data_IF_322561314195
#
_entry.id   IF_322561314195
#
_cell.length_a   1.000
_cell.length_b   1.000
_cell.length_c   1.000
_cell.angle_alpha   90.00
_cell.angle_beta   90.00
_cell.angle_gamma   90.00
#
_symmetry.space_group_name_H-M   'P 1'
#
loop_
_entity.id
_entity.type
_entity.pdbx_description
1 polymer ?
#
# COMPACT_ATOMS: atom_id res chain seq x y z
N UNK A 1 11.93 -4.47 6.73
CA UNK A 1 12.26 -4.81 5.16
C UNK A 1 11.77 -3.57 4.32
N UNK A 2 10.40 -3.47 4.18
CA UNK A 2 9.56 -2.49 3.36
C UNK A 2 10.06 -1.36 3.27
N UNK A 3 10.64 -0.81 4.72
CA UNK A 3 10.72 0.54 4.59
C UNK A 3 12.72 0.71 4.11
N UNK A 4 13.08 -0.55 4.27
CA UNK A 4 15.15 -0.35 3.92
C UNK A 4 14.40 -0.65 2.43
N UNK A 5 13.98 -2.04 1.46
CA UNK A 5 14.21 -2.34 -0.07
C UNK A 5 13.18 -1.73 -0.80
N UNK A 6 11.94 -1.41 -0.31
CA UNK A 6 10.88 -0.46 -1.14
C UNK A 6 11.44 0.66 -0.89
N UNK A 7 11.14 1.40 0.42
CA UNK A 7 11.02 2.88 0.35
C UNK A 7 12.20 3.84 0.69
N UNK A 8 13.83 2.94 0.58
CA UNK A 8 14.86 3.11 1.26
C UNK A 8 14.78 4.33 2.24
N UNK A 9 14.21 4.28 3.49
CA UNK A 9 14.00 4.80 4.71
C UNK A 9 14.66 4.41 5.96
N UNK A 10 14.67 4.87 6.82
CA UNK A 10 15.26 4.33 7.76
C UNK A 10 14.84 3.50 8.30
N UNK A 11 15.23 2.18 8.98
CA UNK A 11 14.18 1.41 9.11
C UNK A 11 15.01 -0.14 10.52
N UNK A 12 14.32 -0.60 11.03
CA UNK A 12 14.50 -0.91 12.48
C UNK A 12 15.44 -3.08 12.40
N UNK A 13 15.89 -3.10 10.60
CA UNK A 13 16.59 -4.53 10.53
C UNK A 13 17.80 -4.44 11.18
N UNK A 14 18.03 -5.54 12.30
CA UNK A 14 18.64 -5.52 13.05
C UNK A 14 19.82 -6.48 12.62
N UNK A 15 19.89 -7.59 11.91
CA UNK A 15 20.31 -8.56 11.46
C UNK A 15 21.16 -8.45 10.67
N UNK A 16 22.37 -8.66 10.29
CA UNK A 16 23.25 -9.01 8.74
C UNK A 16 22.00 -9.38 7.43
N UNK A 17 22.59 -9.00 6.35
CA UNK A 17 22.47 -9.91 5.19
C UNK A 17 22.92 -11.34 4.79
N UNK A 18 21.76 -12.27 4.71
CA UNK A 18 22.64 -13.43 4.50
C UNK A 18 23.98 -14.11 3.81
N UNK A 19 24.31 -13.51 2.71
CA UNK A 19 25.60 -13.44 2.07
C UNK A 19 26.49 -13.03 2.95
N UNK A 20 26.28 -12.43 4.37
CA UNK A 20 27.67 -11.79 5.45
C UNK A 20 27.58 -13.32 6.36
N UNK A 21 26.63 -13.80 6.36
CA UNK A 21 26.87 -15.01 7.53
C UNK A 21 26.32 -16.01 6.85
N UNK A 22 25.94 -16.51 6.06
CA UNK A 22 26.28 -17.88 5.40
C UNK A 22 26.57 -18.06 4.24
N UNK A 23 27.29 -19.44 4.00
CA UNK A 23 27.57 -19.35 2.49
C UNK A 23 27.09 -20.02 1.58
N UNK A 24 25.74 -19.85 2.19
CA UNK A 24 24.41 -20.84 1.56
C UNK A 24 24.00 -19.56 0.33
N UNK A 25 24.53 -19.73 -0.58
CA UNK A 25 23.15 -18.50 -1.64
C UNK A 25 22.48 -19.41 -2.15
N UNK A 26 21.97 -19.05 -3.14
CA UNK A 26 20.37 -19.55 -4.08
C UNK A 26 21.67 -19.33 -5.35
N UNK A 27 21.27 -21.05 -5.67
CA UNK A 27 21.41 -20.94 -7.02
C UNK A 27 20.37 -20.80 -8.43
N UNK A 28 18.89 -20.46 -7.95
CA UNK A 28 18.13 -20.18 -8.94
C UNK A 28 18.11 -18.50 -9.22
N UNK A 29 18.44 -17.82 -8.17
CA UNK A 29 18.09 -16.02 -8.06
C UNK A 29 19.64 -15.35 -7.72
N UNK A 30 19.33 -14.65 -9.10
CA UNK A 30 21.26 -14.11 -9.27
C UNK A 30 21.69 -13.15 -7.55
N UNK A 31 22.64 -13.28 -7.43
CA UNK A 31 22.86 -13.10 -5.46
C UNK A 31 23.62 -11.83 -5.86
N UNK A 32 23.47 -10.24 -5.37
CA UNK A 32 23.99 -9.08 -5.41
C UNK A 32 24.53 -9.19 -3.99
N UNK A 33 25.83 -8.80 -3.90
CA UNK A 33 26.22 -8.62 -2.18
C UNK A 33 24.77 -7.41 -0.85
N UNK A 34 25.00 -6.34 -1.63
CA UNK A 34 24.70 -4.89 -1.47
C UNK A 34 23.51 -5.27 -2.17
N UNK A 35 22.24 -5.60 -1.32
CA UNK A 35 20.38 -5.83 -2.10
C UNK A 35 20.54 -4.08 -2.66
N UNK A 36 19.86 -4.13 -3.43
CA UNK A 36 18.87 -2.75 -3.63
C UNK A 36 18.03 -2.07 -2.64
N UNK A 37 18.48 -0.77 -2.07
CA UNK A 37 17.58 -0.11 -1.25
C UNK A 37 16.36 1.17 -2.12
N UNK A 38 15.29 0.89 -1.36
CA UNK A 38 14.81 2.37 -2.08
C UNK A 38 14.01 2.01 -3.66
N UNK A 39 13.85 0.69 -4.08
CA UNK A 39 13.36 0.00 -5.02
C UNK A 39 11.63 1.28 -5.75
N UNK A 40 11.46 1.64 -4.89
CA UNK A 40 10.50 2.59 -5.62
C UNK A 40 10.40 3.70 -6.15
N UNK A 41 9.87 4.33 -7.57
CA UNK A 41 10.17 5.70 -7.93
C UNK A 41 9.31 6.52 -7.18
N UNK A 42 8.26 6.36 -6.60
CA UNK A 42 6.77 6.71 -6.39
C UNK A 42 5.89 6.08 -5.86
N UNK A 43 5.61 6.69 -4.67
CA UNK A 43 4.78 5.37 -3.59
C UNK A 43 3.28 6.68 -3.55
N UNK A 44 1.91 6.71 -4.09
CA UNK A 44 0.56 7.08 -4.03
C UNK A 44 -0.35 6.20 -3.41
N UNK A 45 -0.80 6.56 -2.47
CA UNK A 45 -1.98 6.24 -1.47
C UNK A 45 -3.08 7.42 -1.55
N UNK A 46 -4.74 6.62 -1.88
CA UNK A 46 -5.71 6.73 -1.57
C UNK A 46 -6.80 6.28 -0.41
N UNK A 47 -6.66 6.99 0.85
CA UNK A 47 -7.07 6.91 1.46
C UNK A 47 -8.08 7.79 2.40
N UNK A 48 -9.13 7.67 2.82
CA UNK A 48 -10.12 8.87 3.63
C UNK A 48 -9.72 9.18 5.22
N UNK A 49 -7.98 8.58 5.02
CA UNK A 49 -7.69 8.73 6.82
C UNK A 49 -6.10 9.08 6.64
N UNK A 50 -5.68 9.68 7.36
CA UNK A 50 -3.85 9.60 7.20
C UNK A 50 -3.58 8.16 7.68
N UNK A 51 -3.40 7.19 7.05
CA UNK A 51 -2.76 5.79 7.54
C UNK A 51 -1.31 5.95 8.23
N UNK A 52 -0.73 4.73 8.58
CA UNK A 52 0.64 4.82 8.47
C UNK A 52 1.02 4.76 7.05
N UNK A 53 0.97 3.92 6.07
CA UNK A 53 1.03 4.03 4.96
C UNK A 53 1.27 5.34 4.46
N UNK A 54 0.17 6.19 4.27
CA UNK A 54 0.61 7.67 3.94
C UNK A 54 1.10 8.24 4.26
N UNK A 55 1.65 8.37 5.77
CA UNK A 55 2.56 8.97 6.04
C UNK A 55 4.12 8.56 5.72
N UNK A 56 4.14 7.39 5.26
CA UNK A 56 5.34 6.90 4.29
C UNK A 56 5.42 7.30 2.82
N UNK A 57 3.55 7.50 2.94
CA UNK A 57 3.84 7.61 0.71
C UNK A 57 4.61 9.39 0.30
N UNK A 58 4.38 9.46 -1.19
CA UNK A 58 5.18 10.93 -1.54
C UNK A 58 4.20 11.45 -2.18
N UNK A 59 2.90 10.91 -2.39
CA UNK A 59 1.48 11.29 -2.56
C UNK A 59 0.46 11.16 -1.94
N UNK A 60 -0.48 11.44 -1.38
CA UNK A 60 -1.92 11.29 -0.72
C UNK A 60 -2.80 11.87 -1.07
N UNK A 61 -4.01 10.91 -1.98
CA UNK A 61 -5.27 11.36 -2.70
C UNK A 61 -6.04 10.88 -1.99
N UNK A 62 -7.06 12.16 -1.21
CA UNK A 62 -8.37 11.76 -0.44
C UNK A 62 -9.34 11.39 -1.41
N UNK A 63 -9.73 10.06 -0.61
CA UNK A 63 -10.55 9.21 -1.51
C UNK A 63 -11.86 9.54 -0.61
N UNK A 64 -13.03 9.05 -1.43
CA UNK A 64 -14.30 8.85 -0.09
C UNK A 64 -14.81 7.56 0.38
N UNK A 65 -15.29 8.21 1.88
CA UNK A 65 -15.67 6.96 2.74
C UNK A 65 -16.81 5.92 1.97
N UNK A 66 -16.76 4.95 3.18
CA UNK A 66 -17.87 4.11 2.50
C UNK A 66 -19.08 4.41 2.30
N UNK A 67 -19.93 5.76 3.25
CA UNK A 67 -21.17 6.03 2.86
C UNK A 67 -21.10 7.70 2.15
N UNK A 68 -19.78 7.98 0.48
CA UNK A 68 -20.10 9.08 -0.04
C UNK A 68 -19.68 8.38 -1.36
N UNK A 69 -19.93 7.03 -1.75
CA UNK A 69 -19.80 6.88 -2.87
C UNK A 69 -20.34 4.99 -3.43
N UNK A 70 -20.94 4.69 -4.67
CA UNK A 70 -22.24 3.80 -4.85
C UNK A 70 -20.50 2.69 -5.00
N UNK A 71 -20.90 0.94 -4.89
CA UNK A 71 -19.79 0.04 -5.14
C UNK A 71 -20.90 -0.90 -4.27
N UNK A 72 -20.33 -2.07 -4.50
CA UNK A 72 -21.25 -3.50 -4.45
C UNK A 72 -20.51 -4.59 -3.54
N UNK A 73 -21.03 -4.96 -1.75
CA UNK A 73 -20.02 -5.48 -1.13
C UNK A 73 -20.75 -7.47 -1.14
N UNK A 74 -20.04 -8.44 -0.68
CA UNK A 74 -20.40 -9.56 -0.86
C UNK A 74 -19.30 -10.09 0.26
N UNK A 75 -19.59 -11.10 1.35
CA UNK A 75 -18.69 -12.17 2.01
C UNK A 75 -19.12 -13.56 2.19
N UNK A 76 -17.85 -14.32 2.21
CA UNK A 76 -18.35 -15.73 1.99
C UNK A 76 -19.08 -16.17 3.52
N UNK A 77 -19.15 -15.57 4.42
CA UNK A 77 -20.10 -16.12 5.55
C UNK A 77 -21.68 -15.93 5.15
N UNK A 78 -22.52 -15.09 4.02
CA UNK A 78 -23.30 -15.11 3.22
C UNK A 78 -23.78 -15.42 2.42
N UNK A 79 -25.01 -15.86 1.30
CA UNK A 79 -25.36 -15.76 0.12
C UNK A 79 -25.45 -14.45 -0.69
N UNK A 80 -25.80 -13.38 0.32
CA UNK A 80 -26.04 -12.29 -0.19
C UNK A 80 -25.25 -11.25 -0.57
N UNK A 81 -25.71 -10.72 -1.80
CA UNK A 81 -25.07 -9.00 -2.75
C UNK A 81 -25.75 -8.02 -1.84
N UNK A 82 -25.10 -6.43 -1.75
CA UNK A 82 -25.21 -5.31 -1.24
C UNK A 82 -24.98 -4.55 -1.56
N UNK A 83 -25.54 -3.43 -2.12
CA UNK A 83 -24.96 -2.11 -2.48
C UNK A 83 -24.25 -1.49 -1.01
N UNK A 84 -22.94 -0.41 -1.60
CA UNK A 84 -22.78 0.45 -0.85
C UNK A 84 -23.39 1.67 -1.52
N UNK A 85 -24.20 2.73 -0.92
CA UNK A 85 -24.45 4.09 -1.63
C UNK A 85 -23.98 5.43 -0.88
N UNK A 86 -23.77 6.14 -1.99
CA UNK A 86 -23.66 7.45 -1.25
C UNK A 86 -24.94 8.18 -0.39
N UNK A 87 -24.57 8.29 0.61
CA UNK A 87 -25.34 8.84 1.66
C UNK A 87 -25.41 10.76 1.95
N UNK A 88 -24.37 11.13 1.09
CA UNK A 88 -24.04 12.77 0.44
C UNK A 88 -23.25 12.60 -0.22
N UNK A 89 -22.59 13.34 -0.75
CA UNK A 89 -21.43 13.59 -2.13
C UNK A 89 -20.45 13.94 -0.97
N UNK A 90 -19.57 13.12 -1.79
CA UNK A 90 -17.88 13.11 -0.83
C UNK A 90 -17.38 14.58 -0.27
N UNK A 91 -17.20 14.72 1.19
CA UNK A 91 -16.79 15.63 1.68
C UNK A 91 -14.93 16.10 1.53
N UNK A 92 -15.66 17.43 1.19
CA UNK A 92 -14.36 18.73 0.41
C UNK A 92 -13.81 18.00 -0.95
N UNK A 93 -12.49 17.51 -0.98
CA UNK A 93 -11.81 17.93 -2.43
C UNK A 93 -11.77 15.75 -2.72
N UNK A 94 -12.50 15.23 -1.70
CA UNK A 94 -12.58 13.62 -1.66
C UNK A 94 -13.09 13.27 -3.12
N UNK A 95 -12.82 12.18 -3.74
CA UNK A 95 -13.58 11.76 -4.78
C UNK A 95 -13.21 10.12 -4.50
N UNK A 96 -14.40 9.22 -5.09
CA UNK A 96 -14.29 8.00 -5.22
C UNK A 96 -13.39 7.44 -5.72
N UNK A 97 -12.87 6.25 -5.06
CA UNK A 97 -11.95 5.52 -5.80
C UNK A 97 -11.85 5.48 -7.36
N UNK A 98 -12.81 4.62 -7.98
CA UNK A 98 -13.36 4.69 -9.31
C UNK A 98 -13.37 6.13 -10.37
N UNK A 99 -13.21 7.66 -9.59
CA UNK A 99 -13.44 9.08 -10.16
C UNK A 99 -11.93 9.52 -9.76
N UNK A 100 -11.24 8.42 -9.41
CA UNK A 100 -9.57 9.31 -9.02
C UNK A 100 -9.02 8.21 -10.08
N UNK A 101 -8.88 6.80 -10.47
CA UNK A 101 -8.20 6.70 -11.54
C UNK A 101 -8.88 6.96 -13.01
N UNK A 102 -10.09 7.43 -13.17
CA UNK A 102 -10.76 7.65 -14.67
C UNK A 102 -10.16 9.23 -15.16
#
# INVERSE_FOLDING_TARGET
YILKYLLGTKNGVMNEDIGHSTECKPTEAEWVEDGAIGKLDLVTTLDFRMSSTCVYSDIVLPTATWYEKDDMNTSDMHPFIHPLSAAIDPAWESRSDWEIYN
#
